data_IF_431668485240
#
_entry.id   IF_431668485240
#
_cell.length_a   1.000
_cell.length_b   1.000
_cell.length_c   1.000
_cell.angle_alpha   90.00
_cell.angle_beta   90.00
_cell.angle_gamma   90.00
#
_symmetry.space_group_name_H-M   'P 1'
#
loop_
_entity.id
_entity.type
_entity.pdbx_description
1 polymer ?
#
# COMPACT_ATOMS: atom_id res chain seq x y z
N UNK A 1 8.60 -0.48 -2.69
CA UNK A 1 7.57 -1.68 -2.14
C UNK A 1 7.22 -3.08 -2.88
N UNK A 2 7.24 -2.70 -4.30
CA UNK A 2 6.89 -4.09 -5.07
C UNK A 2 8.19 -5.42 -4.77
N UNK A 3 9.25 -5.27 -5.12
CA UNK A 3 10.08 -6.44 -4.22
C UNK A 3 10.09 -6.73 -2.93
N UNK A 4 9.56 -5.95 -1.73
CA UNK A 4 9.49 -6.42 -0.38
C UNK A 4 7.82 -6.99 -0.48
N UNK A 5 7.03 -6.56 -1.17
CA UNK A 5 5.59 -7.62 -1.55
C UNK A 5 5.97 -9.12 -1.67
N UNK A 6 6.92 -9.48 -3.05
CA UNK A 6 7.38 -10.52 -3.50
C UNK A 6 8.71 -11.42 -2.47
N UNK A 7 8.93 -10.52 -2.09
CA UNK A 7 9.99 -11.06 -0.40
C UNK A 7 9.47 -11.85 -0.02
N UNK A 8 7.99 -11.00 0.49
CA UNK A 8 7.03 -11.36 1.24
C UNK A 8 6.20 -12.23 1.50
N UNK A 9 5.91 -12.36 -0.11
CA UNK A 9 5.09 -13.46 -0.20
C UNK A 9 5.57 -14.69 -0.76
N UNK A 10 6.40 -15.08 -1.15
CA UNK A 10 7.79 -15.86 -0.91
C UNK A 10 7.64 -16.86 0.13
N UNK A 11 8.35 -15.51 1.51
CA UNK A 11 8.54 -16.18 2.25
C UNK A 11 7.13 -17.27 3.27
N UNK A 12 5.96 -16.37 2.68
CA UNK A 12 4.18 -17.00 3.30
C UNK A 12 4.28 -18.40 2.87
N UNK A 13 5.15 -19.17 1.89
CA UNK A 13 5.02 -19.98 0.84
C UNK A 13 3.19 -20.39 -0.03
N UNK A 14 2.95 -19.27 -0.25
CA UNK A 14 1.44 -19.11 -1.24
C UNK A 14 1.92 -18.32 -2.38
N UNK A 15 3.20 -17.99 -2.86
CA UNK A 15 3.12 -17.40 -4.06
C UNK A 15 2.64 -16.34 -4.54
N UNK A 16 1.73 -16.22 -5.88
CA UNK A 16 1.07 -15.02 -6.46
C UNK A 16 -0.20 -14.88 -5.69
N UNK A 17 -0.43 -16.07 -4.83
CA UNK A 17 -2.53 -15.62 -4.06
C UNK A 17 -1.80 -14.86 -2.86
N UNK A 18 -0.93 -14.86 -2.20
CA UNK A 18 -0.41 -13.74 -1.32
C UNK A 18 0.07 -12.14 -1.55
N UNK A 19 -0.05 -12.15 -2.70
CA UNK A 19 0.60 -10.85 -3.39
C UNK A 19 -0.68 -9.94 -3.57
N UNK A 20 -2.17 -10.55 -3.62
CA UNK A 20 -3.54 -9.65 -3.22
C UNK A 20 -3.40 -9.20 -1.94
N UNK A 21 -3.15 -10.46 -0.86
CA UNK A 21 -3.68 -10.24 0.44
C UNK A 21 -2.59 -8.69 0.84
N UNK A 22 -1.23 -8.75 0.76
CA UNK A 22 -0.49 -7.97 1.33
C UNK A 22 -0.51 -6.84 0.80
N UNK A 23 -0.91 -6.58 -0.72
CA UNK A 23 -1.31 -4.97 -1.30
C UNK A 23 -2.57 -4.81 -0.83
N UNK A 24 -3.52 -5.22 -0.23
CA UNK A 24 -4.30 -5.03 0.07
C UNK A 24 -4.71 -4.37 1.49
N UNK A 25 -3.55 -5.87 2.42
CA UNK A 25 -3.40 -4.79 4.04
C UNK A 25 -2.60 -3.48 3.63
N UNK A 26 -1.59 -2.93 3.01
CA UNK A 26 -1.25 -1.92 2.64
C UNK A 26 -2.11 -0.90 1.85
N UNK A 27 -3.16 -0.86 1.25
CA UNK A 27 -4.02 -0.11 1.14
C UNK A 27 -5.15 0.59 1.22
N UNK A 28 -5.47 -0.76 2.51
CA UNK A 28 -6.47 -0.82 3.18
C UNK A 28 -7.33 0.71 3.89
N UNK A 29 -5.92 1.06 4.80
CA UNK A 29 -6.34 2.18 5.78
C UNK A 29 -6.16 3.45 4.59
N UNK A 30 -5.30 3.66 3.37
CA UNK A 30 -4.99 4.69 2.38
C UNK A 30 -6.71 5.19 1.60
N UNK A 31 -7.41 3.57 1.25
CA UNK A 31 -8.40 3.84 0.64
C UNK A 31 -9.44 4.37 1.32
N UNK A 32 -9.57 4.08 3.00
CA UNK A 32 -10.93 4.81 3.48
C UNK A 32 -10.62 5.47 3.95
N UNK A 33 -9.18 6.83 4.40
CA UNK A 33 -8.83 7.87 4.17
C UNK A 33 -9.28 9.00 3.20
N UNK A 34 -8.86 8.59 2.13
CA UNK A 34 -8.64 9.35 0.65
C UNK A 34 -10.15 10.05 0.65
N UNK A 35 -11.52 9.45 0.42
CA UNK A 35 -12.73 9.64 0.33
C UNK A 35 -13.12 10.98 1.33
N UNK A 36 -12.75 11.07 2.49
CA UNK A 36 -12.81 11.95 4.02
C UNK A 36 -11.66 13.08 3.50
N UNK A 37 -10.94 13.50 2.30
CA UNK A 37 -9.33 14.08 2.30
C UNK A 37 -9.83 14.44 0.92
N UNK A 38 -10.44 15.21 0.20
CA UNK A 38 -10.98 15.59 -0.99
C UNK A 38 -9.82 16.79 -1.51
N UNK A 39 -8.43 17.25 -1.10
CA UNK A 39 -7.56 17.79 -1.14
C UNK A 39 -6.22 17.09 -1.70
N UNK A 40 -6.38 16.03 -1.31
CA UNK A 40 -5.61 14.73 -1.53
C UNK A 40 -5.28 14.63 -2.91
N UNK A 41 -3.98 14.78 -3.71
CA UNK A 41 -4.30 14.23 -5.37
C UNK A 41 -2.84 13.21 -5.48
N UNK A 42 -2.21 12.73 -4.55
CA UNK A 42 -1.32 12.35 -4.70
C UNK A 42 -1.09 10.91 -3.27
N UNK A 43 -0.92 9.98 -3.22
CA UNK A 43 -0.62 9.02 -2.50
C UNK A 43 0.84 8.48 -3.20
N UNK A 44 1.97 8.46 -1.80
CA UNK A 44 2.95 7.80 -2.51
C UNK A 44 3.40 6.29 -1.34
N UNK A 45 3.76 5.34 -1.95
CA UNK A 45 4.32 4.01 -0.62
C UNK A 45 5.77 3.75 -0.85
N UNK A 46 6.64 4.11 -0.41
CA UNK A 46 7.96 3.92 -0.27
C UNK A 46 8.43 2.39 0.13
N UNK A 47 7.77 1.87 0.89
CA UNK A 47 8.00 1.03 2.07
C UNK A 47 6.90 0.58 2.57
N UNK A 48 7.04 -0.83 2.70
CA UNK A 48 5.76 -2.02 3.05
C UNK A 48 6.12 -1.48 4.61
N UNK A 49 6.95 -0.90 5.65
CA UNK A 49 7.18 -0.64 6.79
C UNK A 49 6.89 0.38 7.14
N UNK A 50 6.42 1.64 5.97
CA UNK A 50 6.42 3.02 6.35
C UNK A 50 5.04 3.49 5.75
N UNK A 51 4.35 4.97 6.91
CA UNK A 51 3.31 5.27 6.24
C UNK A 51 3.48 5.74 4.98
N UNK A 52 1.89 5.93 4.36
CA UNK A 52 2.02 6.74 2.93
C UNK A 52 2.46 8.17 2.94
N UNK A 53 2.66 8.71 1.67
CA UNK A 53 2.64 9.62 2.15
C UNK A 53 1.55 10.45 1.20
N UNK A 54 1.22 11.53 1.39
CA UNK A 54 -0.44 12.28 1.12
C UNK A 54 0.30 13.80 0.47
N UNK A 55 -0.22 13.87 -0.80
CA UNK A 55 0.15 15.33 -1.18
C UNK A 55 -0.88 15.88 -1.59
N UNK A 56 -1.13 17.03 -1.29
CA UNK A 56 -2.52 17.90 -1.52
C UNK A 56 -2.47 18.88 -2.57
N UNK A 57 -3.08 19.38 -3.25
CA UNK A 57 -3.19 20.12 -4.46
C UNK A 57 -3.16 21.63 -3.50
N UNK A 58 -2.21 22.83 -4.22
CA UNK A 58 -1.60 24.08 -3.74
C UNK A 58 -2.99 24.56 -4.49
#
# INVERSE_FOLDING_TARGET
VFEQIAELAMEYKTGARSLRGIFEELITPILYLIPDNPEICKVEISSLFEDARYFRRK
#
